data_IF_083932769309
#
_entry.id   IF_083932769309
#
_cell.length_a   1.000
_cell.length_b   1.000
_cell.length_c   1.000
_cell.angle_alpha   90.00
_cell.angle_beta   90.00
_cell.angle_gamma   90.00
#
_symmetry.space_group_name_H-M   'P 1'
#
loop_
_entity.id
_entity.type
_entity.pdbx_description
1 polymer ?
#
# COMPACT_ATOMS: atom_id res chain seq x y z
N UNK A 1 32.35 -4.20 5.29
CA UNK A 1 33.22 -3.58 6.40
C UNK A 1 32.09 -2.17 6.74
N UNK A 2 32.49 -1.40 5.69
CA UNK A 2 31.52 -0.10 5.87
C UNK A 2 29.69 -0.12 6.18
N UNK A 3 29.12 -0.85 5.86
CA UNK A 3 27.68 -0.88 6.32
C UNK A 3 27.65 -1.17 8.10
N UNK A 4 28.51 -2.11 8.39
CA UNK A 4 28.66 -2.52 9.70
C UNK A 4 28.65 -1.54 10.33
N UNK A 5 29.48 -0.38 10.15
CA UNK A 5 29.38 0.42 10.76
C UNK A 5 28.53 1.95 10.82
N UNK A 6 28.16 2.05 9.50
CA UNK A 6 26.99 2.75 9.40
C UNK A 6 25.52 2.17 9.92
N UNK A 7 25.73 0.69 9.97
CA UNK A 7 24.30 0.22 10.86
C UNK A 7 24.26 0.57 12.29
N UNK A 8 25.38 0.72 13.05
CA UNK A 8 25.92 1.13 14.12
C UNK A 8 26.24 2.52 14.81
N UNK A 9 25.67 3.12 13.85
CA UNK A 9 25.56 4.84 14.28
C UNK A 9 26.86 5.42 13.65
N UNK A 10 27.70 4.65 13.13
CA UNK A 10 29.14 5.41 13.21
C UNK A 10 29.16 5.92 11.79
N UNK A 11 28.72 7.10 11.47
CA UNK A 11 28.41 7.85 10.55
C UNK A 11 29.42 8.59 9.65
N UNK A 12 30.35 9.16 10.70
CA UNK A 12 31.39 9.67 10.47
C UNK A 12 32.90 8.67 10.62
N UNK A 13 32.73 7.52 10.49
CA UNK A 13 34.06 6.89 10.60
C UNK A 13 34.35 6.88 8.94
N UNK A 14 35.88 6.68 9.09
CA UNK A 14 36.66 6.80 7.57
C UNK A 14 37.61 5.60 7.70
N UNK A 15 37.62 4.79 6.55
CA UNK A 15 38.26 3.46 5.90
C UNK A 15 39.49 4.32 5.12
N UNK A 16 40.52 4.45 5.37
CA UNK A 16 41.76 4.11 4.53
C UNK A 16 42.72 2.75 4.31
N UNK A 17 42.08 2.42 3.10
CA UNK A 17 43.51 1.22 2.83
C UNK A 17 44.68 2.07 2.42
N UNK A 18 45.55 1.42 3.14
CA UNK A 18 46.62 1.57 2.61
C UNK A 18 47.79 0.12 1.95
N UNK A 19 48.05 0.41 0.87
CA UNK A 19 49.27 -0.79 0.20
C UNK A 19 50.64 -0.65 1.01
N UNK A 20 50.95 -1.85 2.14
CA UNK A 20 51.64 -2.00 2.61
C UNK A 20 53.45 -2.93 1.82
N UNK A 21 52.85 -3.89 1.02
CA UNK A 21 53.69 -4.57 0.23
C UNK A 21 53.30 -5.08 -0.34
N UNK A 22 54.38 -5.44 -1.95
CA UNK A 22 53.58 -6.05 -2.94
C UNK A 22 54.95 -7.33 -2.99
N UNK A 23 54.35 -8.48 -3.19
CA UNK A 23 55.45 -9.23 -3.58
C UNK A 23 54.51 -10.35 -4.15
N UNK A 24 54.92 -10.69 -5.62
CA UNK A 24 54.57 -10.98 -7.01
C UNK A 24 53.19 -10.53 -7.21
N UNK A 25 52.31 -11.30 -7.24
CA UNK A 25 50.88 -11.42 -7.29
C UNK A 25 49.90 -10.34 -6.29
N UNK A 26 50.11 -10.99 -4.79
CA UNK A 26 49.73 -10.57 -3.35
C UNK A 26 49.84 -8.97 -2.53
N UNK A 27 49.14 -8.31 -2.74
CA UNK A 27 49.30 -7.12 -1.82
C UNK A 27 48.65 -7.32 -1.22
N UNK A 28 49.76 -6.50 0.55
CA UNK A 28 49.62 -6.41 2.01
C UNK A 28 48.83 -4.90 1.81
N UNK A 29 47.66 -5.14 2.52
CA UNK A 29 46.69 -3.52 2.66
C UNK A 29 46.35 -3.81 4.20
N UNK A 30 47.30 -2.47 4.83
CA UNK A 30 46.56 -2.10 5.94
C UNK A 30 45.51 -1.33 6.10
N UNK A 31 44.49 -1.67 6.66
CA UNK A 31 43.15 -0.97 6.91
C UNK A 31 43.41 0.02 7.59
N UNK A 32 43.43 1.32 7.79
CA UNK A 32 43.54 2.14 8.72
C UNK A 32 42.08 2.18 9.74
N UNK A 33 41.20 2.13 10.42
CA UNK A 33 39.77 3.07 10.41
C UNK A 33 39.84 3.81 11.73
N UNK A 34 39.22 4.97 11.25
CA UNK A 34 38.95 6.09 12.31
C UNK A 34 37.14 6.04 12.20
N UNK A 35 37.13 5.27 13.46
CA UNK A 35 35.72 5.33 13.91
C UNK A 35 34.44 6.52 13.87
N UNK A 36 35.09 7.21 15.09
CA UNK A 36 34.23 8.67 15.68
C UNK A 36 33.09 8.18 16.15
N UNK A 37 32.66 9.04 16.48
CA UNK A 37 31.76 9.26 17.49
C UNK A 37 30.18 8.58 16.73
N UNK A 38 29.42 7.59 17.40
CA UNK A 38 27.96 7.16 17.00
C UNK A 38 26.85 8.54 16.91
N UNK A 39 26.77 8.84 16.15
CA UNK A 39 25.42 9.76 15.42
C UNK A 39 24.01 9.03 15.85
N UNK A 40 23.71 10.24 16.53
CA UNK A 40 22.14 10.23 17.08
C UNK A 40 21.54 10.81 16.20
N UNK A 41 20.21 10.54 15.66
CA UNK A 41 19.16 11.28 14.62
C UNK A 41 18.68 12.31 15.84
N UNK A 42 18.90 13.15 15.42
CA UNK A 42 18.34 14.50 16.21
C UNK A 42 17.15 15.48 15.29
N UNK A 43 16.83 14.99 14.48
CA UNK A 43 15.12 15.60 13.92
C UNK A 43 15.51 14.83 12.35
N UNK A 44 13.78 14.81 11.84
CA UNK A 44 13.29 13.81 10.74
C UNK A 44 12.38 14.54 9.93
N UNK A 45 12.78 15.39 9.10
CA UNK A 45 12.11 16.42 8.35
C UNK A 45 11.33 15.35 7.09
N UNK A 46 9.54 16.03 7.04
CA UNK A 46 9.28 15.33 5.87
C UNK A 46 8.61 16.17 5.12
N UNK A 47 8.56 16.06 3.62
CA UNK A 47 8.30 17.56 2.90
C UNK A 47 7.51 16.49 1.72
N UNK A 48 6.51 17.45 0.92
CA UNK A 48 5.93 16.74 -0.33
C UNK A 48 4.74 15.76 0.16
N UNK A 49 4.28 15.92 1.29
CA UNK A 49 3.19 14.73 1.64
C UNK A 49 2.21 15.49 1.86
N UNK A 50 1.38 16.26 0.42
CA UNK A 50 0.12 17.55 0.31
C UNK A 50 -0.22 16.60 0.94
N UNK A 51 -1.30 15.53 0.09
CA UNK A 51 -2.13 14.67 0.35
C UNK A 51 -2.64 14.04 1.36
N UNK A 52 -1.43 13.65 2.00
CA UNK A 52 -1.14 12.78 2.94
C UNK A 52 -0.97 13.24 4.38
N UNK A 53 -1.64 12.90 5.11
CA UNK A 53 -1.11 13.68 6.59
C UNK A 53 -0.01 12.77 7.21
N UNK A 54 0.97 13.84 7.76
CA UNK A 54 2.35 13.69 8.50
C UNK A 54 2.33 11.92 8.92
N UNK A 55 1.34 12.40 10.20
CA UNK A 55 1.35 10.92 10.86
C UNK A 55 1.05 9.80 10.17
N UNK A 56 1.00 9.23 8.77
CA UNK A 56 0.50 9.03 8.04
C UNK A 56 2.11 8.10 7.59
N UNK A 57 2.72 9.41 6.99
CA UNK A 57 4.44 9.28 6.63
C UNK A 57 4.85 8.61 7.51
N UNK A 58 4.76 9.35 8.57
CA UNK A 58 5.86 9.12 9.68
C UNK A 58 6.16 7.95 10.41
N UNK A 59 4.43 7.34 10.57
CA UNK A 59 4.48 5.67 11.02
C UNK A 59 5.22 4.65 10.65
N UNK A 60 5.22 5.28 9.42
CA UNK A 60 5.73 4.14 8.53
C UNK A 60 7.67 3.78 7.98
N UNK A 61 8.56 5.07 9.22
CA UNK A 61 9.26 5.39 9.11
C UNK A 61 10.04 4.53 10.37
N UNK A 62 11.46 4.34 9.83
CA UNK A 62 11.69 3.60 10.87
C UNK A 62 13.46 3.71 11.54
N UNK A 63 13.32 5.28 11.16
CA UNK A 63 14.08 6.31 11.83
C UNK A 63 13.23 6.95 12.51
N UNK A 64 13.52 7.52 13.69
CA UNK A 64 12.95 8.16 14.60
C UNK A 64 13.76 9.02 15.33
N UNK A 65 13.62 10.69 15.91
CA UNK A 65 14.47 11.41 16.59
C UNK A 65 14.76 10.15 17.79
N UNK A 66 16.06 10.67 18.53
CA UNK A 66 17.17 10.20 19.87
C UNK A 66 17.63 8.72 19.24
N UNK A 67 16.90 7.79 18.42
CA UNK A 67 17.54 6.49 17.68
C UNK A 67 19.01 6.88 17.02
N UNK A 68 20.19 5.55 17.13
CA UNK A 68 21.11 5.53 16.87
C UNK A 68 20.92 6.01 15.25
N UNK A 69 21.65 6.34 14.00
CA UNK A 69 21.73 6.21 13.10
C UNK A 69 22.01 5.02 11.96
N UNK A 70 20.70 4.27 11.10
CA UNK A 70 21.27 2.89 10.94
C UNK A 70 20.86 3.64 9.25
N UNK A 71 21.72 3.47 8.59
CA UNK A 71 21.83 3.58 6.73
C UNK A 71 20.62 2.52 6.64
N UNK A 72 20.81 0.73 6.96
CA UNK A 72 19.55 0.06 6.98
C UNK A 72 18.30 0.46 7.64
N UNK A 73 18.09 1.05 8.55
CA UNK A 73 16.86 1.60 9.18
C UNK A 73 16.54 2.75 7.81
N UNK A 74 17.66 3.57 7.42
CA UNK A 74 16.83 4.90 5.95
C UNK A 74 16.62 3.56 5.17
N UNK A 75 17.04 2.84 4.58
CA UNK A 75 16.72 2.13 3.43
C UNK A 75 15.27 1.65 3.67
N UNK A 76 15.29 0.71 4.68
CA UNK A 76 14.03 0.74 5.21
C UNK A 76 13.19 1.12 5.40
N UNK A 77 12.71 2.63 5.69
CA UNK A 77 12.15 3.67 5.32
C UNK A 77 11.66 3.75 4.12
N UNK A 78 12.40 3.83 3.19
CA UNK A 78 12.48 4.12 2.27
C UNK A 78 11.55 3.49 0.97
N UNK A 79 12.45 1.58 1.33
CA UNK A 79 11.28 0.74 0.87
C UNK A 79 9.54 0.52 1.40
N UNK A 80 9.72 1.38 2.97
CA UNK A 80 8.66 0.81 3.26
C UNK A 80 7.32 2.14 2.77
N UNK A 81 8.27 3.19 2.24
CA UNK A 81 6.95 4.76 1.93
C UNK A 81 7.13 4.52 -0.02
N UNK A 82 7.72 3.72 -0.28
CA UNK A 82 7.73 2.79 -1.69
C UNK A 82 6.59 2.18 -1.79
N UNK A 83 6.27 1.38 -1.08
CA UNK A 83 5.19 0.16 -0.67
C UNK A 83 4.21 0.74 -0.24
N UNK A 84 3.74 2.26 0.34
CA UNK A 84 2.59 2.61 0.42
C UNK A 84 2.11 2.58 -0.86
N UNK A 85 2.79 3.04 -2.15
CA UNK A 85 2.10 3.39 -3.66
C UNK A 85 1.37 4.92 -3.53
N UNK A 86 1.89 5.90 -2.81
CA UNK A 86 1.56 7.54 -2.59
C UNK A 86 2.53 8.45 -3.13
N UNK A 87 3.69 7.61 -3.25
CA UNK A 87 5.20 8.29 -3.49
C UNK A 87 5.22 7.57 -4.89
N UNK A 88 6.48 8.50 -5.81
CA UNK A 88 6.74 8.09 -6.95
C UNK A 88 8.24 7.80 -6.25
N UNK A 89 8.50 6.14 -6.30
CA UNK A 89 9.63 5.45 -5.72
C UNK A 89 11.01 5.80 -6.14
N UNK A 90 11.34 6.38 -6.87
CA UNK A 90 12.42 7.27 -7.88
C UNK A 90 12.68 8.60 -7.15
N UNK A 91 11.86 9.17 -6.59
CA UNK A 91 11.68 10.37 -5.85
C UNK A 91 12.46 10.17 -4.31
N UNK A 92 11.76 8.99 -3.86
CA UNK A 92 12.34 8.56 -2.55
C UNK A 92 13.60 8.83 -2.09
N UNK A 93 14.40 9.89 -1.52
CA UNK A 93 15.58 10.42 -1.65
C UNK A 93 15.90 10.45 -0.16
N UNK A 94 16.15 9.81 0.86
CA UNK A 94 16.56 9.99 2.28
C UNK A 94 17.94 10.59 1.99
N UNK A 95 18.02 12.02 3.12
CA UNK A 95 19.03 12.41 2.58
C UNK A 95 19.72 13.26 4.05
N UNK A 96 20.59 12.21 4.42
CA UNK A 96 21.05 12.69 6.18
C UNK A 96 22.11 13.50 6.16
N UNK A 97 22.01 14.56 6.69
CA UNK A 97 22.72 15.86 6.92
C UNK A 97 23.28 15.68 8.26
N UNK A 98 24.86 15.15 8.41
CA UNK A 98 25.45 15.69 9.70
C UNK A 98 25.91 16.48 10.11
N UNK A 99 25.74 16.80 11.47
CA UNK A 99 26.22 18.01 12.52
C UNK A 99 27.48 17.22 12.76
N UNK A 100 28.60 17.70 12.72
CA UNK A 100 30.34 17.38 13.18
C UNK A 100 30.10 18.00 14.64
N UNK A 101 29.60 19.09 14.82
CA UNK A 101 30.10 19.67 16.27
C UNK A 101 29.27 18.82 17.50
N UNK A 102 28.15 18.56 17.67
CA UNK A 102 27.19 17.61 18.32
C UNK A 102 26.79 16.12 18.24
N UNK A 103 27.09 15.66 16.67
CA UNK A 103 27.69 14.32 16.57
C UNK A 103 26.24 13.60 16.32
N UNK A 104 25.19 14.85 15.70
CA UNK A 104 24.22 14.49 15.18
C UNK A 104 23.88 14.31 14.14
N UNK A 105 22.42 13.68 13.51
CA UNK A 105 22.17 13.81 11.84
C UNK A 105 20.93 13.85 11.90
N UNK A 106 20.66 15.22 11.02
CA UNK A 106 19.10 15.31 10.70
C UNK A 106 19.00 14.68 9.39
N UNK A 107 18.06 14.28 8.74
CA UNK A 107 17.09 13.10 7.69
C UNK A 107 15.81 13.73 7.26
N UNK A 108 16.13 13.89 6.16
CA UNK A 108 15.28 14.64 5.47
C UNK A 108 14.84 13.83 4.34
N UNK A 109 13.15 13.69 4.35
CA UNK A 109 12.33 13.08 3.23
C UNK A 109 11.96 13.45 2.42
N UNK A 110 12.58 13.75 1.12
CA UNK A 110 11.77 14.85 -0.02
C UNK A 110 11.46 13.41 -0.87
N UNK A 111 9.85 13.93 -0.55
CA UNK A 111 8.93 12.99 -1.09
C UNK A 111 8.29 13.74 -2.37
N UNK A 112 8.02 12.79 -3.65
CA UNK A 112 6.81 13.21 -4.64
C UNK A 112 5.70 12.81 -4.45
N UNK A 113 4.73 13.11 -4.60
CA UNK A 113 2.75 12.20 -4.56
C UNK A 113 2.81 11.52 -5.71
N UNK A 114 2.05 10.52 -6.09
CA UNK A 114 1.65 10.19 -7.18
C UNK A 114 0.37 9.49 -6.86
N UNK A 115 -0.23 10.29 -7.83
CA UNK A 115 -1.81 9.85 -7.72
C UNK A 115 -2.58 8.14 -8.42
N UNK A 116 -2.75 7.60 -7.33
CA UNK A 116 -3.12 6.50 -7.22
C UNK A 116 -4.71 5.87 -7.35
N UNK A 117 -5.37 6.82 -7.12
CA UNK A 117 -7.08 6.67 -7.34
C UNK A 117 -7.54 6.41 -8.37
N UNK A 118 -7.84 5.41 -9.03
CA UNK A 118 -8.60 4.71 -10.09
C UNK A 118 -10.09 5.15 -10.39
N UNK A 119 -10.42 5.01 -11.21
CA UNK A 119 -11.62 5.37 -12.16
C UNK A 119 -12.14 4.29 -13.22
N UNK A 120 -12.70 3.29 -12.83
CA UNK A 120 -12.87 2.18 -14.23
C UNK A 120 -14.21 2.24 -14.87
N UNK A 121 -13.96 2.45 -16.27
CA UNK A 121 -15.45 2.13 -16.94
C UNK A 121 -15.45 1.77 -17.95
N UNK A 122 -16.38 -0.11 -17.72
CA UNK A 122 -16.14 -0.48 -19.25
C UNK A 122 -17.22 -0.76 -19.61
N UNK A 123 -17.90 -1.15 -21.20
CA UNK A 123 -19.05 -1.49 -21.66
C UNK A 123 -18.88 -2.48 -22.20
N UNK A 124 -19.46 -3.57 -22.63
CA UNK A 124 -19.14 -4.63 -23.43
C UNK A 124 -20.51 -4.97 -24.00
N UNK A 125 -20.24 -5.93 -25.09
CA UNK A 125 -21.71 -6.82 -25.79
C UNK A 125 -21.65 -8.15 -25.90
N UNK A 126 -22.50 -8.52 -25.04
CA UNK A 126 -22.37 -10.03 -24.83
C UNK A 126 -23.74 -10.86 -25.46
N UNK A 127 -24.34 -12.02 -25.75
CA UNK A 127 -25.14 -12.76 -26.02
C UNK A 127 -26.61 -12.18 -25.18
N UNK A 128 -26.40 -11.55 -24.13
CA UNK A 128 -27.56 -11.20 -23.12
C UNK A 128 -27.42 -9.73 -23.33
N UNK A 129 -27.16 -9.07 -24.24
CA UNK A 129 -27.24 -7.54 -24.36
C UNK A 129 -26.08 -6.90 -23.75
N UNK A 130 -25.92 -5.58 -23.78
CA UNK A 130 -25.08 -4.64 -22.87
C UNK A 130 -24.30 -5.13 -21.32
N UNK A 131 -23.50 -5.01 -20.98
CA UNK A 131 -22.65 -5.62 -20.02
C UNK A 131 -22.02 -3.98 -19.74
N UNK A 132 -22.46 -3.50 -18.98
CA UNK A 132 -21.48 -2.04 -18.08
C UNK A 132 -20.87 -2.57 -16.77
N UNK A 133 -19.75 -1.54 -16.48
CA UNK A 133 -19.09 -1.78 -15.16
C UNK A 133 -18.63 -0.15 -14.55
N UNK A 134 -19.18 0.21 -13.59
CA UNK A 134 -18.39 1.17 -12.99
C UNK A 134 -17.50 0.63 -11.81
N UNK A 135 -16.53 1.38 -11.75
CA UNK A 135 -15.35 1.09 -10.65
C UNK A 135 -14.80 2.30 -10.25
N UNK A 136 -14.98 2.55 -8.77
CA UNK A 136 -14.33 3.57 -8.28
C UNK A 136 -13.42 2.63 -6.98
N UNK A 137 -11.68 3.12 -6.44
CA UNK A 137 -10.90 2.82 -5.68
C UNK A 137 -10.20 3.79 -5.79
N UNK A 138 -10.20 4.45 -3.92
CA UNK A 138 -9.60 5.65 -3.57
C UNK A 138 -8.85 5.04 -2.74
N UNK A 139 -7.56 5.34 -2.95
CA UNK A 139 -6.60 4.64 -1.84
C UNK A 139 -5.83 5.34 -1.08
N UNK A 140 -6.19 7.21 -0.95
CA UNK A 140 -5.89 7.75 -0.09
C UNK A 140 -7.31 8.26 0.83
N UNK A 141 -8.46 7.62 1.26
CA UNK A 141 -9.22 7.47 2.14
C UNK A 141 -9.25 7.92 3.06
N UNK A 142 -10.26 8.35 4.12
CA UNK A 142 -9.63 8.73 5.12
C UNK A 142 -11.61 8.68 5.62
N UNK A 143 -11.64 7.43 6.50
CA UNK A 143 -13.27 7.35 7.15
C UNK A 143 -12.88 8.25 8.12
N UNK A 144 -12.02 8.88 9.07
CA UNK A 144 -12.57 9.92 10.07
C UNK A 144 -12.44 11.15 9.45
N UNK A 145 -12.41 11.73 8.23
CA UNK A 145 -12.94 12.78 7.73
C UNK A 145 -14.30 12.64 6.92
N UNK A 146 -15.18 11.36 6.62
CA UNK A 146 -15.84 11.19 6.28
C UNK A 146 -17.25 11.68 7.37
N UNK A 147 -16.74 11.56 8.83
CA UNK A 147 -17.26 11.73 9.90
C UNK A 147 -17.39 13.06 10.58
N UNK A 148 -16.07 13.65 10.65
CA UNK A 148 -15.44 14.81 11.83
C UNK A 148 -15.40 15.95 10.12
N UNK A 149 -16.49 16.58 10.84
CA UNK A 149 -16.21 17.76 9.69
C UNK A 149 -15.39 18.95 10.16
N UNK A 150 -14.22 18.65 11.10
CA UNK A 150 -13.36 19.96 11.68
C UNK A 150 -11.97 19.58 11.54
N UNK A 151 -11.91 18.32 10.42
CA UNK A 151 -10.54 18.07 9.90
C UNK A 151 -9.76 19.16 8.63
N UNK A 152 -9.01 19.33 8.79
CA UNK A 152 -8.62 20.22 7.39
C UNK A 152 -8.84 19.23 6.00
N UNK A 153 -9.54 19.78 5.11
CA UNK A 153 -9.97 18.45 4.08
C UNK A 153 -8.87 19.11 3.40
N UNK A 154 -8.29 18.52 2.59
CA UNK A 154 -7.52 18.68 1.87
C UNK A 154 -7.98 18.10 0.22
N UNK A 155 -8.98 18.47 0.10
CA UNK A 155 -9.57 18.33 -1.24
C UNK A 155 -11.12 18.21 -1.08
N UNK A 156 -12.39 17.31 -2.03
CA UNK A 156 -13.54 17.94 -1.92
C UNK A 156 -13.93 16.44 -1.18
N UNK A 157 -12.71 15.41 -1.62
CA UNK A 157 -13.01 14.06 -1.33
C UNK A 157 -12.46 13.48 0.15
N UNK A 158 -13.18 12.93 1.00
CA UNK A 158 -12.33 12.55 1.94
C UNK A 158 -11.13 11.59 2.29
N UNK A 159 -9.76 12.45 2.38
CA UNK A 159 -8.73 12.07 1.73
C UNK A 159 -7.37 12.23 2.73
N UNK A 160 -6.86 11.83 3.64
CA UNK A 160 -5.34 12.21 3.60
C UNK A 160 -5.30 10.76 4.89
N UNK A 161 -5.80 10.02 5.15
CA UNK A 161 -5.51 8.93 5.91
C UNK A 161 -4.52 7.66 5.57
N UNK A 162 -4.34 7.48 4.25
CA UNK A 162 -4.12 5.84 3.08
C UNK A 162 -4.62 5.07 3.33
N UNK A 163 -5.87 5.15 3.48
CA UNK A 163 -6.92 3.87 4.09
C UNK A 163 -7.50 3.38 2.49
N UNK A 164 -7.86 2.40 1.82
CA UNK A 164 -8.84 2.47 0.66
C UNK A 164 -9.93 2.12 0.78
N UNK A 165 -10.58 2.91 0.06
CA UNK A 165 -12.02 2.58 -0.46
C UNK A 165 -12.51 1.84 -1.67
N UNK A 166 -13.20 0.90 -2.00
CA UNK A 166 -13.51 0.47 -3.72
C UNK A 166 -14.79 0.25 -3.90
N UNK A 167 -15.24 1.08 -4.68
CA UNK A 167 -16.47 0.88 -4.85
C UNK A 167 -16.96 0.07 -6.56
N UNK A 168 -17.78 -0.57 -6.16
CA UNK A 168 -18.03 -1.55 -8.04
C UNK A 168 -19.30 -1.35 -8.19
N UNK A 169 -19.40 -1.55 -9.28
CA UNK A 169 -21.05 -1.66 -9.85
C UNK A 169 -21.31 -2.02 -10.94
N UNK A 170 -21.42 -3.25 -11.45
CA UNK A 170 -21.77 -4.41 -12.69
C UNK A 170 -23.17 -4.39 -13.24
N UNK A 171 -23.74 -4.28 -13.95
CA UNK A 171 -24.98 -5.11 -14.63
C UNK A 171 -25.18 -4.88 -15.71
N UNK A 172 -25.39 -6.50 -16.22
CA UNK A 172 -26.19 -6.88 -17.59
C UNK A 172 -27.58 -7.05 -17.88
N UNK A 173 -28.05 -5.65 -18.22
CA UNK A 173 -29.29 -5.14 -18.13
C UNK A 173 -30.24 -6.13 -16.92
N UNK A 174 -31.20 -6.85 -17.19
CA UNK A 174 -32.32 -7.01 -16.22
C UNK A 174 -31.28 -8.77 -15.67
N UNK A 175 -30.53 -9.67 -16.38
CA UNK A 175 -30.08 -10.88 -16.00
C UNK A 175 -28.86 -10.69 -14.90
N UNK A 176 -28.25 -9.87 -14.98
CA UNK A 176 -27.48 -9.55 -13.91
C UNK A 176 -27.29 -7.87 -13.32
N UNK A 177 -27.04 -8.33 -11.93
CA UNK A 177 -26.86 -6.71 -11.14
C UNK A 177 -25.66 -7.30 -9.99
N UNK A 178 -24.72 -6.78 -9.86
CA UNK A 178 -23.44 -6.49 -8.60
C UNK A 178 -23.25 -5.30 -8.45
N UNK A 179 -23.47 -5.32 -6.88
CA UNK A 179 -22.90 -4.14 -6.32
C UNK A 179 -21.94 -4.33 -5.22
N UNK A 180 -20.64 -3.99 -5.04
CA UNK A 180 -19.84 -4.30 -4.34
C UNK A 180 -19.35 -2.87 -3.60
N UNK A 181 -18.53 -2.69 -1.65
CA UNK A 181 -18.05 -1.81 -1.19
C UNK A 181 -17.40 -2.41 -0.18
N UNK A 182 -16.04 -2.10 -0.80
CA UNK A 182 -14.72 -2.69 0.34
C UNK A 182 -14.35 -1.53 0.67
N UNK A 183 -13.84 -1.73 2.03
CA UNK A 183 -13.01 -0.81 3.07
C UNK A 183 -11.74 -1.53 3.48
N UNK A 184 -10.59 -0.95 3.29
CA UNK A 184 -9.57 -1.34 4.05
C UNK A 184 -8.27 -0.39 4.44
N UNK A 185 -7.84 -0.94 5.58
CA UNK A 185 -6.92 -0.03 6.08
C UNK A 185 -5.38 -1.53 6.49
N UNK A 186 -4.69 -0.33 6.45
CA UNK A 186 -3.05 -1.53 7.22
C UNK A 186 -2.82 -0.83 8.42
N UNK A 187 -3.36 0.17 9.09
CA UNK A 187 -3.35 1.09 10.47
C UNK A 187 -4.63 1.09 11.05
N UNK A 188 -4.68 -0.22 11.93
CA UNK A 188 -5.97 -0.38 12.54
C UNK A 188 -6.80 1.29 13.54
N UNK A 189 -7.54 2.19 13.28
CA UNK A 189 -7.25 3.32 14.15
C UNK A 189 -6.07 4.15 14.15
N UNK A 190 -5.46 4.18 13.06
CA UNK A 190 -4.27 5.09 12.94
C UNK A 190 -2.75 4.41 13.46
N UNK A 191 -3.06 3.46 14.70
CA UNK A 191 -2.24 3.58 15.66
C UNK A 191 -1.36 2.28 15.93
N UNK A 192 -2.32 0.88 14.70
CA UNK A 192 -2.01 -0.05 15.37
C UNK A 192 -1.16 -0.77 13.78
N UNK A 193 -0.15 -1.37 13.26
CA UNK A 193 -0.05 -2.24 12.52
C UNK A 193 -0.72 -3.34 12.11
N UNK A 194 -1.95 -3.27 11.89
CA UNK A 194 -3.15 -4.39 11.83
C UNK A 194 -3.52 -3.94 10.52
N UNK A 195 -3.96 -4.94 9.81
CA UNK A 195 -4.41 -4.61 8.26
C UNK A 195 -5.59 -5.33 9.08
N UNK A 196 -6.89 -4.09 8.40
CA UNK A 196 -8.23 -4.81 8.27
C UNK A 196 -9.19 -4.58 7.42
N UNK A 197 -9.63 -5.13 6.96
CA UNK A 197 -10.77 -5.04 5.77
C UNK A 197 -12.35 -5.64 5.67
N UNK A 198 -13.31 -5.01 5.16
CA UNK A 198 -14.50 -5.23 5.73
C UNK A 198 -15.00 -4.78 4.48
N UNK A 199 -15.95 -5.96 3.88
CA UNK A 199 -16.45 -5.73 2.60
C UNK A 199 -18.35 -5.84 2.23
N UNK A 200 -18.91 -5.49 1.69
CA UNK A 200 -19.85 -5.97 0.91
C UNK A 200 -19.92 -6.39 -0.12
N UNK A 201 -20.71 -7.20 -0.61
CA UNK A 201 -21.29 -7.28 -1.91
C UNK A 201 -22.61 -8.08 -2.14
N UNK A 202 -23.62 -7.46 -2.92
CA UNK A 202 -25.01 -7.89 -3.78
C UNK A 202 -24.78 -7.97 -5.03
N UNK A 203 -25.21 -9.22 -5.01
CA UNK A 203 -25.48 -9.66 -6.37
C UNK A 203 -27.07 -10.29 -6.89
N UNK A 204 -27.66 -9.89 -8.30
CA UNK A 204 -28.82 -10.60 -8.23
C UNK A 204 -28.41 -10.84 -9.83
N UNK A 205 -29.03 -12.32 -9.83
CA UNK A 205 -29.13 -12.99 -11.67
C UNK A 205 -30.32 -13.47 -11.78
N UNK A 206 -30.81 -13.32 -12.43
CA UNK A 206 -32.18 -13.60 -13.29
C UNK A 206 -32.54 -14.64 -14.08
N UNK A 207 -32.86 -15.60 -13.81
CA UNK A 207 -33.45 -16.91 -15.04
C UNK A 207 -32.24 -17.68 -14.77
N UNK A 208 -32.34 -18.30 -13.56
CA UNK A 208 -31.37 -19.24 -12.95
C UNK A 208 -31.84 -21.09 -12.83
N UNK A 209 -31.54 -21.46 -13.80
CA UNK A 209 -32.01 -23.14 -13.76
C UNK A 209 -31.51 -23.82 -12.36
N UNK A 210 -31.86 -25.53 -12.08
CA UNK A 210 -31.46 -25.70 -10.98
C UNK A 210 -29.92 -26.34 -10.63
N UNK A 211 -29.34 -26.66 -11.99
CA UNK A 211 -27.87 -26.86 -12.35
C UNK A 211 -27.27 -25.77 -11.86
N UNK A 212 -27.79 -24.45 -12.23
CA UNK A 212 -26.49 -23.25 -11.92
C UNK A 212 -26.58 -22.87 -10.34
N UNK A 213 -26.81 -23.53 -9.78
CA UNK A 213 -26.99 -22.78 -8.00
C UNK A 213 -25.44 -23.34 -7.56
N UNK A 214 -25.21 -24.27 -8.09
CA UNK A 214 -23.62 -24.58 -7.39
C UNK A 214 -22.89 -23.85 -8.38
N UNK A 215 -22.67 -23.58 -9.37
CA UNK A 215 -21.93 -23.11 -10.08
C UNK A 215 -21.56 -21.48 -9.73
N UNK A 216 -22.90 -20.70 -9.86
CA UNK A 216 -23.09 -19.60 -9.31
C UNK A 216 -22.46 -18.70 -8.23
N UNK A 217 -22.53 -20.13 -7.18
CA UNK A 217 -22.41 -19.61 -5.75
C UNK A 217 -20.39 -19.91 -6.07
N UNK A 218 -19.70 -20.96 -6.28
CA UNK A 218 -18.56 -20.91 -6.75
C UNK A 218 -17.49 -20.06 -7.54
N UNK A 219 -18.04 -19.50 -8.88
CA UNK A 219 -17.78 -18.09 -9.49
C UNK A 219 -17.77 -16.91 -8.77
N UNK A 220 -18.90 -16.23 -8.14
CA UNK A 220 -18.87 -15.49 -6.59
C UNK A 220 -17.88 -15.51 -5.87
N UNK A 221 -17.55 -16.88 -5.59
CA UNK A 221 -16.50 -16.90 -4.75
C UNK A 221 -15.42 -16.74 -4.82
N UNK A 222 -14.91 -17.52 -6.25
CA UNK A 222 -13.69 -17.43 -6.67
C UNK A 222 -13.45 -15.76 -7.11
N UNK A 223 -14.78 -15.33 -7.64
CA UNK A 223 -14.45 -13.71 -8.17
C UNK A 223 -14.06 -12.66 -7.09
N UNK A 224 -14.03 -13.23 -6.05
CA UNK A 224 -14.19 -12.53 -4.89
C UNK A 224 -12.36 -12.52 -4.16
N UNK A 225 -12.08 -13.98 -4.91
CA UNK A 225 -10.60 -14.30 -3.96
C UNK A 225 -9.78 -13.92 -5.14
N UNK A 226 -9.79 -13.99 -6.64
CA UNK A 226 -8.64 -14.38 -7.25
C UNK A 226 -8.72 -12.97 -8.13
N UNK A 227 -10.10 -12.11 -8.01
CA UNK A 227 -10.53 -10.72 -8.80
C UNK A 227 -10.87 -11.18 -10.17
N UNK A 228 -11.59 -10.13 -10.76
CA UNK A 228 -13.01 -10.42 -11.96
C UNK A 228 -12.32 -11.56 -12.95
N UNK A 229 -12.58 -12.53 -13.13
CA UNK A 229 -12.15 -13.34 -13.66
C UNK A 229 -13.16 -14.12 -14.23
N UNK A 230 -13.32 -14.39 -15.89
CA UNK A 230 -13.60 -14.93 -16.54
C UNK A 230 -15.41 -15.47 -16.17
N UNK A 231 -16.33 -15.00 -16.77
CA UNK A 231 -17.73 -15.48 -17.09
C UNK A 231 -18.08 -16.51 -18.00
N UNK A 232 -18.07 -17.71 -17.63
CA UNK A 232 -18.36 -18.85 -18.84
C UNK A 232 -20.36 -18.89 -19.37
N UNK A 233 -19.78 -17.95 -20.47
CA UNK A 233 -21.24 -17.38 -20.92
C UNK A 233 -22.20 -18.79 -21.30
N UNK A 234 -21.69 -19.93 -21.49
CA UNK A 234 -21.69 -20.96 -22.80
C UNK A 234 -22.94 -22.25 -22.34
N UNK A 235 -23.79 -21.70 -21.39
CA UNK A 235 -25.27 -22.53 -21.67
C UNK A 235 -26.68 -21.68 -21.64
N UNK A 236 -27.36 -20.45 -22.30
CA UNK A 236 -27.79 -19.99 -21.92
C UNK A 236 -28.69 -20.00 -23.48
N UNK A 237 -29.40 -21.46 -24.10
CA UNK A 237 -30.56 -21.57 -24.62
C UNK A 237 -31.60 -22.07 -24.01
N UNK A 238 -32.81 -20.75 -24.38
CA UNK A 238 -34.01 -21.03 -24.39
C UNK A 238 -34.77 -20.94 -22.50
N UNK A 239 -35.55 -19.89 -23.07
CA UNK A 239 -36.66 -19.03 -22.15
C UNK A 239 -36.01 -18.44 -20.69
N UNK A 240 -35.98 -16.89 -21.04
CA UNK A 240 -35.68 -16.05 -19.80
C UNK A 240 -37.25 -15.92 -18.98
N UNK A 241 -37.13 -16.78 -18.05
CA UNK A 241 -38.07 -16.13 -16.48
C UNK A 241 -37.90 -15.39 -15.84
N UNK A 242 -38.04 -14.20 -15.67
CA UNK A 242 -37.63 -12.95 -14.66
C UNK A 242 -38.54 -13.16 -13.38
N UNK A 243 -39.09 -14.72 -13.07
CA UNK A 243 -39.83 -14.53 -11.82
C UNK A 243 -38.55 -15.65 -10.85
N UNK A 244 -38.25 -16.52 -11.63
CA UNK A 244 -36.40 -17.32 -11.50
C UNK A 244 -35.61 -16.15 -11.11
N UNK A 245 -35.11 -16.18 -9.78
CA UNK A 245 -33.95 -15.03 -9.89
C UNK A 245 -33.25 -15.66 -8.14
N UNK A 246 -32.06 -15.68 -8.29
CA UNK A 246 -30.86 -15.51 -7.26
C UNK A 246 -30.27 -13.87 -7.09
N UNK A 247 -30.57 -14.17 -5.58
CA UNK A 247 -29.69 -12.95 -4.76
C UNK A 247 -29.45 -13.04 -3.73
N UNK A 248 -27.63 -13.07 -3.90
CA UNK A 248 -26.77 -13.09 -2.93
C UNK A 248 -25.81 -11.87 -2.39
N UNK A 249 -25.95 -12.18 -1.07
CA UNK A 249 -25.29 -11.08 -0.09
C UNK A 249 -24.48 -11.73 0.81
N UNK A 250 -23.38 -11.23 -0.31
CA UNK A 250 -21.85 -11.53 1.40
C UNK A 250 -21.09 -10.71 1.86
N UNK A 251 -20.64 -11.04 3.16
CA UNK A 251 -20.01 -9.89 3.63
C UNK A 251 -18.39 -10.22 4.53
N UNK A 252 -17.84 -9.83 4.60
CA UNK A 252 -16.52 -10.50 4.71
C UNK A 252 -15.62 -9.68 5.33
N UNK A 253 -15.03 -10.03 6.60
CA UNK A 253 -13.99 -9.24 7.35
C UNK A 253 -12.64 -10.04 7.34
N UNK A 254 -11.66 -9.51 6.80
CA UNK A 254 -10.25 -9.34 6.71
C UNK A 254 -9.44 -8.77 8.29
N UNK A 255 -8.86 -9.79 8.66
CA UNK A 255 -7.93 -9.17 9.33
C UNK A 255 -6.17 -9.65 9.71
N UNK A 256 -5.54 -8.82 9.52
CA UNK A 256 -3.75 -9.05 9.84
C UNK A 256 -3.44 -8.28 10.53
N UNK A 257 -1.86 -9.09 11.10
CA UNK A 257 -1.16 -8.11 11.69
C UNK A 257 0.08 -8.26 11.17
N UNK A 258 1.16 -7.31 11.09
CA UNK A 258 2.04 -6.97 10.60
C UNK A 258 3.08 -7.48 11.18
N UNK A 259 3.88 -8.50 11.20
CA UNK A 259 4.99 -8.94 12.19
C UNK A 259 6.38 -8.63 11.84
N UNK A 260 6.93 -7.78 12.82
CA UNK A 260 8.67 -7.25 12.83
C UNK A 260 9.58 -8.22 12.61
N UNK A 261 9.06 -9.74 12.46
CA UNK A 261 10.37 -10.74 12.63
C UNK A 261 9.23 -11.82 11.20
N UNK A 262 10.16 -12.62 10.44
CA UNK A 262 11.49 -11.99 9.96
C UNK A 262 11.53 -10.95 9.26
N UNK A 263 13.04 -10.04 9.53
CA UNK A 263 12.89 -8.86 8.77
C UNK A 263 13.54 -8.88 7.22
#
# INVERSE_FOLDING_TARGET
VGNAYWNNGYLFYNLQPTEVNIVGDSIDLEMRIYEGQQAHINRVTINGNDRLYENVVRRELRTKPGDLFSKEALQRSARELASMGHFDPEAINPVPKPNYEDGTVDINYNLKQKSNDQVELSLGWGQTGVIGRVGLKLNNFSMANLFRRNREHRGILPIGDGETLSLGAQTNGTYYQSYNAQYSTNWLGGKRPIQFSVGVSYSKQTDVSSNYYNSAYMNNYNNYLYGYGNYNYNNYQNYYDPDKYVKLLGIYVGWGKRLNWPD
#
